data_IF_601293061455
#
_entry.id   IF_601293061455
#
_cell.length_a   1.000
_cell.length_b   1.000
_cell.length_c   1.000
_cell.angle_alpha   90.00
_cell.angle_beta   90.00
_cell.angle_gamma   90.00
#
_symmetry.space_group_name_H-M   'P 1'
#
loop_
_entity.id
_entity.type
_entity.pdbx_description
1 polymer ?
#
# COMPACT_ATOMS: atom_id res chain seq x y z
N UNK A 1 -3.27 13.59 -4.44
CA UNK A 1 -2.78 14.08 -5.81
C UNK A 1 -1.47 13.52 -5.70
N UNK A 2 -0.92 13.36 -6.68
CA UNK A 2 0.62 13.09 -7.06
C UNK A 2 1.08 14.04 -7.96
N UNK A 3 2.46 14.71 -7.72
CA UNK A 3 2.77 15.94 -8.03
C UNK A 3 4.64 15.39 -8.15
N UNK A 4 5.49 16.06 -9.50
CA UNK A 4 6.42 15.92 -9.73
C UNK A 4 7.27 17.49 -9.06
N UNK A 5 8.27 17.40 -8.04
CA UNK A 5 8.63 18.88 -8.11
C UNK A 5 10.09 18.53 -8.43
N UNK A 6 10.61 19.85 -9.25
CA UNK A 6 12.37 19.95 -9.54
C UNK A 6 12.91 20.84 -8.92
N UNK A 7 14.17 20.90 -8.35
CA UNK A 7 14.94 22.73 -8.65
C UNK A 7 14.81 23.50 -9.91
N UNK A 8 14.53 24.62 -9.86
CA UNK A 8 14.74 25.89 -10.76
C UNK A 8 13.34 25.42 -11.21
N UNK A 9 12.51 24.32 -11.80
CA UNK A 9 11.29 24.08 -11.96
C UNK A 9 9.66 24.43 -11.31
N UNK A 10 10.24 24.08 -9.70
CA UNK A 10 8.88 24.00 -8.87
C UNK A 10 7.87 22.80 -8.82
N UNK A 11 6.94 22.94 -8.55
CA UNK A 11 6.02 21.96 -8.40
C UNK A 11 4.77 21.59 -9.82
N UNK A 12 4.81 20.58 -10.12
CA UNK A 12 4.47 20.31 -11.59
C UNK A 12 2.42 20.56 -11.37
N UNK A 13 2.09 20.27 -12.47
CA UNK A 13 0.22 19.56 -12.48
C UNK A 13 0.37 17.97 -12.02
N UNK A 14 -0.76 17.41 -11.69
CA UNK A 14 -0.74 16.36 -10.87
C UNK A 14 -0.77 15.26 -12.21
N UNK A 15 0.13 14.19 -11.89
CA UNK A 15 0.18 13.05 -12.23
C UNK A 15 -0.75 12.68 -12.74
N UNK A 16 -1.26 12.05 -14.16
CA UNK A 16 -2.47 11.57 -14.38
C UNK A 16 -2.60 9.96 -14.40
N UNK A 17 -3.67 9.20 -14.31
CA UNK A 17 -3.29 7.71 -14.07
C UNK A 17 -3.22 7.50 -12.69
N UNK A 18 -2.80 8.10 -11.83
CA UNK A 18 -3.28 7.79 -10.24
C UNK A 18 -4.49 7.41 -9.30
N UNK A 19 -4.39 6.66 -8.86
CA UNK A 19 -5.91 5.69 -8.15
C UNK A 19 -6.59 6.87 -7.79
N UNK A 20 -8.19 6.97 -7.35
CA UNK A 20 -8.93 7.33 -6.85
C UNK A 20 -8.98 7.07 -5.71
N UNK A 21 -9.08 8.15 -4.67
CA UNK A 21 -8.72 7.60 -3.31
C UNK A 21 -9.60 7.86 -2.40
N UNK A 22 -9.96 7.19 -0.97
CA UNK A 22 -11.32 7.61 -0.04
C UNK A 22 -10.39 8.96 0.33
N UNK A 23 -10.48 10.08 0.48
CA UNK A 23 -9.92 11.16 1.47
C UNK A 23 -10.89 11.70 2.04
N UNK A 24 -10.72 10.93 3.60
CA UNK A 24 -11.21 11.31 4.57
C UNK A 24 -10.74 10.65 5.85
N UNK A 25 -10.81 12.06 7.01
CA UNK A 25 -9.97 12.12 8.11
C UNK A 25 -8.16 12.24 7.78
N UNK A 26 -7.64 10.40 8.44
CA UNK A 26 -6.21 9.97 7.87
C UNK A 26 -5.96 9.54 6.60
N UNK A 27 -7.36 9.23 5.66
CA UNK A 27 -7.09 8.55 4.54
C UNK A 27 -7.06 9.89 3.54
N UNK A 28 -6.64 9.29 2.66
CA UNK A 28 -5.80 9.59 1.17
C UNK A 28 -5.31 9.28 0.30
N UNK A 29 -4.51 9.14 -0.52
CA UNK A 29 -2.97 9.06 -1.11
C UNK A 29 -1.87 9.23 -0.53
N UNK A 30 -1.29 8.11 -0.05
CA UNK A 30 -0.47 7.87 1.35
C UNK A 30 0.69 7.69 0.88
N UNK A 31 1.79 6.88 0.81
CA UNK A 31 2.78 6.44 0.59
C UNK A 31 3.32 6.49 -1.38
N UNK A 32 4.12 6.65 -1.74
CA UNK A 32 5.10 6.76 -3.12
C UNK A 32 6.70 6.18 -2.88
N UNK A 33 6.68 5.38 -3.25
CA UNK A 33 8.22 4.48 -3.62
C UNK A 33 8.98 4.21 -5.07
N UNK A 34 9.61 4.13 -5.05
CA UNK A 34 9.86 3.82 -6.41
C UNK A 34 10.56 2.21 -6.13
N UNK A 35 10.05 1.38 -7.13
CA UNK A 35 10.82 -0.30 -7.27
C UNK A 35 12.50 -0.11 -7.02
N UNK A 36 12.90 -1.14 -6.75
CA UNK A 36 13.74 -1.60 -7.05
C UNK A 36 14.62 -1.12 -8.35
N UNK A 37 13.86 -1.48 -8.71
CA UNK A 37 14.44 -2.04 -10.78
C UNK A 37 14.12 -0.84 -11.26
N UNK A 38 13.55 0.56 -10.89
CA UNK A 38 13.06 1.73 -11.19
C UNK A 38 13.88 1.94 -12.77
N UNK A 39 15.43 2.45 -12.81
CA UNK A 39 15.96 2.66 -13.69
C UNK A 39 15.85 1.97 -14.94
N UNK A 40 15.18 0.99 -14.85
CA UNK A 40 14.80 0.00 -15.96
C UNK A 40 13.09 -0.36 -16.30
N UNK A 41 12.21 -0.43 -15.02
CA UNK A 41 11.05 -0.42 -14.74
C UNK A 41 10.21 0.26 -15.02
N UNK A 42 10.84 1.72 -14.68
CA UNK A 42 9.96 2.71 -14.51
C UNK A 42 8.83 2.48 -13.38
N UNK A 43 8.92 1.81 -12.59
CA UNK A 43 7.88 0.81 -11.52
C UNK A 43 7.65 1.87 -10.35
N UNK A 44 6.36 2.86 -10.48
CA UNK A 44 6.33 3.28 -9.02
C UNK A 44 5.14 2.71 -8.20
N UNK A 45 5.37 2.54 -6.76
CA UNK A 45 4.15 1.68 -6.17
C UNK A 45 3.40 3.00 -5.10
N UNK A 46 2.31 2.77 -4.75
CA UNK A 46 1.53 3.73 -4.39
C UNK A 46 0.59 2.99 -3.11
N UNK A 47 0.91 3.63 -2.29
CA UNK A 47 -0.34 2.94 -1.02
C UNK A 47 -1.40 4.11 -0.81
N UNK A 48 -2.95 3.82 -0.59
CA UNK A 48 -3.69 4.61 -0.08
C UNK A 48 -4.66 4.04 0.28
N UNK A 49 -6.38 4.99 0.82
CA UNK A 49 -7.07 4.66 1.30
C UNK A 49 -8.44 3.95 -0.16
N UNK A 50 -8.90 3.41 0.27
CA UNK A 50 -9.86 2.88 -0.72
C UNK A 50 -11.23 2.22 0.23
N UNK A 51 -12.35 2.75 -0.37
CA UNK A 51 -13.67 2.56 0.57
C UNK A 51 -13.86 0.76 -0.23
N UNK A 52 -15.13 0.37 0.68
CA UNK A 52 -15.56 -0.39 0.00
C UNK A 52 -17.36 0.21 0.05
N UNK A 53 -18.12 -0.60 -0.78
CA UNK A 53 -19.72 0.35 -0.18
C UNK A 53 -20.26 0.46 0.78
N UNK A 54 -19.98 -0.15 2.17
CA UNK A 54 -20.26 0.02 3.38
C UNK A 54 -19.89 1.54 3.71
N UNK A 55 -19.15 2.46 2.92
CA UNK A 55 -18.44 3.25 3.26
C UNK A 55 -17.31 3.16 4.42
N UNK A 56 -17.03 2.20 4.64
CA UNK A 56 -15.65 1.68 5.09
C UNK A 56 -14.38 1.89 4.54
N UNK A 57 -13.53 1.82 4.65
CA UNK A 57 -12.17 1.71 4.06
C UNK A 57 -11.01 1.06 4.50
N UNK A 58 -10.05 0.53 3.94
CA UNK A 58 -8.74 0.28 4.16
C UNK A 58 -7.85 0.37 3.24
N UNK A 59 -6.23 -0.06 3.44
CA UNK A 59 -5.34 0.31 2.89
C UNK A 59 -5.20 -0.52 1.25
N UNK A 60 -5.16 -0.15 0.27
CA UNK A 60 -4.32 -0.79 -1.26
C UNK A 60 -3.43 -0.13 -1.33
N UNK A 61 -2.79 -1.34 -1.84
CA UNK A 61 -1.53 -0.96 -2.45
C UNK A 61 -1.29 -1.48 -4.02
N UNK A 62 -0.85 -0.88 -5.05
CA UNK A 62 -0.58 -1.12 -6.17
C UNK A 62 0.40 -0.18 -6.79
N UNK A 63 0.92 -0.77 -8.05
CA UNK A 63 2.05 0.03 -8.78
C UNK A 63 1.55 0.04 -10.01
N UNK A 64 2.04 1.40 -10.77
CA UNK A 64 2.02 1.80 -12.23
C UNK A 64 3.66 2.01 -12.90
N UNK A 65 3.39 2.13 -14.24
CA UNK A 65 4.94 2.89 -14.88
C UNK A 65 4.88 4.35 -14.75
N UNK A 66 5.76 4.76 -14.27
CA UNK A 66 5.88 6.34 -14.59
C UNK A 66 6.49 6.73 -15.89
N UNK A 67 5.45 7.60 -16.92
CA UNK A 67 6.17 8.08 -17.91
C UNK A 67 7.40 8.94 -17.78
N UNK A 68 8.20 8.92 -19.03
CA UNK A 68 9.65 9.29 -19.00
C UNK A 68 9.61 11.08 -18.52
N UNK A 69 8.44 11.64 -19.09
CA UNK A 69 8.03 12.82 -18.65
C UNK A 69 7.57 13.04 -17.41
N UNK A 70 7.28 12.03 -16.62
CA UNK A 70 6.64 11.94 -15.15
C UNK A 70 5.64 12.48 -15.37
N UNK A 71 4.65 12.85 -16.08
CA UNK A 71 3.61 13.54 -16.93
C UNK A 71 2.02 12.44 -16.37
N UNK A 72 2.41 10.96 -16.78
CA UNK A 72 1.63 9.76 -16.77
C UNK A 72 2.02 8.77 -15.64
N UNK A 73 1.20 8.38 -14.84
CA UNK A 73 1.19 6.69 -14.55
C UNK A 73 0.51 5.82 -14.40
N UNK A 74 0.30 4.70 -15.62
CA UNK A 74 0.41 4.10 -16.50
C UNK A 74 -0.12 2.59 -15.92
N UNK A 75 -1.21 2.13 -16.66
CA UNK A 75 -1.45 0.60 -16.04
C UNK A 75 -1.37 0.18 -14.75
N UNK A 76 -1.71 1.07 -14.06
CA UNK A 76 -1.85 0.78 -12.31
C UNK A 76 -3.00 -0.30 -12.13
N UNK A 77 -2.18 -1.34 -11.28
CA UNK A 77 -2.17 -2.66 -11.02
C UNK A 77 -2.60 -2.36 -9.43
N UNK A 78 -3.78 -2.98 -8.29
CA UNK A 78 -3.84 -3.15 -7.30
C UNK A 78 -3.49 -4.48 -7.02
N UNK A 79 -2.34 -4.82 -6.17
CA UNK A 79 -1.64 -6.19 -6.02
C UNK A 79 -2.03 -6.34 -4.39
N UNK A 80 -2.46 -5.30 -3.57
CA UNK A 80 -2.78 -5.87 -2.13
C UNK A 80 -3.67 -4.90 -1.51
N UNK A 81 -4.69 -5.41 -0.82
CA UNK A 81 -5.70 -4.97 -0.26
C UNK A 81 -6.16 -5.62 1.36
N UNK A 82 -5.81 -4.82 2.14
CA UNK A 82 -6.20 -4.63 3.81
C UNK A 82 -7.29 -4.80 3.80
N UNK A 83 -7.92 -6.31 4.05
CA UNK A 83 -8.91 -6.55 4.52
C UNK A 83 -9.31 -7.69 5.67
N UNK A 84 -10.46 -7.44 6.75
CA UNK A 84 -11.74 -6.75 6.00
C UNK A 84 -11.37 -4.87 5.89
N UNK A 85 -12.11 -4.06 5.75
CA UNK A 85 -12.59 -2.88 5.37
C UNK A 85 -13.08 -2.43 6.47
N UNK A 86 -12.32 -1.46 7.53
CA UNK A 86 -13.21 -1.42 8.75
C UNK A 86 -12.84 0.21 9.51
N UNK A 87 -11.84 1.06 8.80
CA UNK A 87 -11.95 2.29 8.65
C UNK A 87 -12.62 3.08 8.61
N UNK A 88 -12.94 3.89 9.30
CA UNK A 88 -14.06 5.15 9.41
C UNK A 88 -13.27 6.84 8.73
N UNK A 89 -12.08 6.35 9.26
CA UNK A 89 -11.67 7.49 9.31
C UNK A 89 -9.57 7.53 9.30
N UNK A 90 -8.90 6.52 10.31
CA UNK A 90 -8.46 6.21 11.07
C UNK A 90 -7.37 5.54 10.91
N UNK A 91 -6.21 5.04 10.77
CA UNK A 91 -4.83 4.13 11.09
C UNK A 91 -5.03 3.30 10.30
N UNK A 92 -4.99 3.83 9.02
CA UNK A 92 -4.48 3.08 7.83
C UNK A 92 -3.13 2.43 7.74
N UNK A 93 -2.05 3.42 8.52
CA UNK A 93 -1.01 2.98 8.29
C UNK A 93 -0.19 3.57 6.70
N UNK A 94 0.04 2.42 6.00
CA UNK A 94 0.49 2.74 4.51
C UNK A 94 1.74 2.72 4.02
N UNK A 95 2.98 2.97 4.63
CA UNK A 95 4.38 3.16 4.47
C UNK A 95 4.57 1.47 3.77
N UNK A 96 5.27 1.98 2.58
CA UNK A 96 5.97 1.32 1.96
C UNK A 96 7.64 0.95 1.80
N UNK A 97 8.79 -0.13 2.05
CA UNK A 97 9.45 -0.37 2.07
C UNK A 97 10.27 -1.57 1.37
N UNK A 98 10.54 -1.64 0.57
CA UNK A 98 11.48 -2.12 -0.22
C UNK A 98 13.12 -2.62 0.57
N UNK A 99 13.44 -4.06 0.73
CA UNK A 99 14.14 -4.17 1.48
C UNK A 99 15.68 -4.71 0.34
N UNK A 100 15.54 -4.28 -0.80
CA UNK A 100 16.41 -4.41 -1.53
C UNK A 100 16.97 -6.03 -1.89
N UNK A 101 16.16 -6.93 -1.29
CA UNK A 101 16.73 -8.51 -1.39
C UNK A 101 15.40 -9.03 -1.75
N UNK A 102 14.72 -8.38 -2.60
CA UNK A 102 13.79 -9.28 -3.16
C UNK A 102 12.15 -9.45 -2.72
N UNK A 103 11.75 -8.58 -1.43
CA UNK A 103 10.80 -8.29 -0.57
C UNK A 103 10.40 -6.64 -0.57
N UNK A 104 8.74 -6.34 -0.33
CA UNK A 104 7.90 -5.21 0.10
C UNK A 104 7.80 -5.80 0.97
N UNK A 105 7.97 -4.33 2.23
CA UNK A 105 7.15 -4.79 3.63
C UNK A 105 5.96 -3.45 3.62
N UNK A 106 5.29 -3.91 4.17
CA UNK A 106 3.81 -2.66 3.95
C UNK A 106 3.54 -2.59 5.39
N UNK A 107 3.41 -1.68 6.18
CA UNK A 107 3.26 -0.67 8.04
C UNK A 107 1.78 -0.69 7.71
N UNK A 108 0.96 -1.59 7.96
CA UNK A 108 -0.86 -1.42 8.52
C UNK A 108 -1.08 -1.33 9.54
N UNK A 109 -2.14 -0.19 9.98
CA UNK A 109 -2.57 0.26 11.15
C UNK A 109 -4.17 -0.14 11.23
N UNK A 110 -4.15 -0.54 12.66
CA UNK A 110 -5.63 -1.63 12.91
C UNK A 110 -6.98 -0.87 12.72
N UNK A 111 -7.32 0.33 11.95
CA UNK A 111 -8.44 0.92 11.97
C UNK A 111 -9.27 1.23 12.65
N UNK A 112 -8.66 1.60 14.23
CA UNK A 112 -9.28 1.99 15.06
C UNK A 112 -9.99 1.04 15.82
N UNK A 113 -9.55 -0.32 15.68
CA UNK A 113 -10.50 -1.47 16.16
C UNK A 113 -9.57 -2.60 17.00
N UNK A 114 -8.79 -1.72 17.97
CA UNK A 114 -7.76 -2.39 18.88
C UNK A 114 -7.27 -3.87 18.96
N UNK A 115 -8.65 -4.49 19.33
CA UNK A 115 -8.76 -5.96 19.41
C UNK A 115 -7.89 -6.61 18.32
N UNK A 116 -8.21 -6.16 16.81
CA UNK A 116 -8.14 -6.65 15.45
C UNK A 116 -6.59 -6.71 15.23
N UNK A 117 -5.54 -5.87 15.77
CA UNK A 117 -4.34 -5.92 15.80
C UNK A 117 -3.66 -7.43 16.30
N UNK A 118 -4.18 -8.62 17.38
CA UNK A 118 -4.08 -9.53 17.53
C UNK A 118 -4.49 -10.65 16.61
N UNK A 119 -5.45 -10.48 15.90
CA UNK A 119 -6.43 -11.71 15.17
C UNK A 119 -5.24 -11.77 14.26
N UNK A 120 -5.14 -13.15 14.02
CA UNK A 120 -4.07 -13.20 12.22
C UNK A 120 -5.02 -13.61 11.60
N UNK A 121 -6.35 -13.75 11.38
CA UNK A 121 -7.09 -14.00 10.08
C UNK A 121 -7.68 -13.05 9.57
N UNK A 122 -7.04 -11.48 9.96
CA UNK A 122 -7.13 -9.90 9.85
C UNK A 122 -5.94 -9.15 9.22
N UNK A 123 -6.30 -8.25 8.42
CA UNK A 123 -4.79 -7.33 7.98
C UNK A 123 -4.64 -5.93 8.49
N UNK A 124 -5.55 -6.01 10.27
CA UNK A 124 -5.06 -5.08 10.89
C UNK A 124 -4.11 -4.87 12.15
N UNK A 125 -3.12 -3.71 12.27
CA UNK A 125 -2.37 -3.90 12.65
C UNK A 125 -0.86 -4.68 12.44
N UNK A 126 -0.73 -5.02 11.41
CA UNK A 126 0.05 -5.91 10.59
C UNK A 126 1.60 -5.15 10.01
N UNK A 127 2.44 -6.02 10.14
CA UNK A 127 3.29 -5.76 9.30
C UNK A 127 3.62 -6.75 8.33
N UNK A 128 2.89 -6.15 6.65
CA UNK A 128 2.91 -7.30 5.38
C UNK A 128 4.17 -7.44 4.94
N UNK A 129 4.88 -8.68 4.44
CA UNK A 129 5.82 -8.88 3.56
C UNK A 129 5.47 -9.60 2.29
N UNK A 130 5.33 -9.19 1.07
CA UNK A 130 5.24 -9.35 -0.35
C UNK A 130 6.75 -9.36 -1.09
N UNK A 131 6.61 -10.06 -2.23
CA UNK A 131 7.94 -10.15 -2.78
C UNK A 131 7.45 -8.84 -3.90
N UNK A 132 8.62 -8.42 -4.56
CA UNK A 132 8.71 -7.21 -5.41
C UNK A 132 7.35 -7.39 -6.49
N UNK A 133 7.02 -8.13 -6.63
CA UNK A 133 5.91 -8.32 -7.55
C UNK A 133 4.49 -7.93 -7.04
N UNK A 134 4.72 -8.05 -5.97
CA UNK A 134 3.32 -8.10 -4.59
C UNK A 134 2.77 -9.68 -4.40
N UNK A 135 3.62 -10.66 -5.16
CA UNK A 135 2.90 -11.97 -4.67
C UNK A 135 3.44 -12.32 -2.98
N UNK A 136 2.89 -13.44 -2.43
CA UNK A 136 2.91 -13.66 -1.36
C UNK A 136 4.16 -14.65 -1.04
N UNK A 137 5.12 -14.16 -0.28
CA UNK A 137 6.29 -15.39 -0.35
C UNK A 137 6.20 -16.55 0.29
N UNK A 138 6.28 -17.89 -0.19
CA UNK A 138 6.33 -19.21 0.50
C UNK A 138 6.57 -19.31 1.94
N UNK A 139 7.89 -18.47 2.25
CA UNK A 139 8.52 -18.90 2.98
C UNK A 139 7.91 -17.69 4.64
N UNK A 140 7.05 -17.15 4.39
CA UNK A 140 5.78 -16.14 5.06
C UNK A 140 5.87 -17.05 6.41
N UNK A 141 5.99 -16.35 7.58
CA UNK A 141 5.92 -17.02 8.70
C UNK A 141 4.04 -17.78 9.17
N UNK A 142 3.52 -17.64 8.20
CA UNK A 142 1.81 -17.88 8.77
C UNK A 142 1.34 -18.40 7.50
N UNK A 143 2.18 -18.91 6.73
CA UNK A 143 1.92 -19.96 5.04
C UNK A 143 1.58 -20.85 5.31
N UNK A 144 0.16 -21.50 4.96
CA UNK A 144 -0.38 -22.47 5.17
C UNK A 144 -1.27 -22.81 6.98
N UNK A 145 -1.43 -22.06 7.22
CA UNK A 145 -2.16 -22.20 8.11
C UNK A 145 -3.22 -21.11 7.52
N UNK A 146 -4.42 -22.25 8.33
CA UNK A 146 -5.86 -21.99 8.06
C UNK A 146 -6.37 -20.36 9.02
N UNK A 147 -5.75 -20.32 9.74
CA UNK A 147 -6.52 -19.37 10.68
C UNK A 147 -5.53 -17.75 10.59
N UNK A 148 -5.10 -17.78 9.72
CA UNK A 148 -4.23 -16.74 9.25
C UNK A 148 -4.29 -16.00 8.02
N UNK A 149 -3.94 -14.86 7.96
CA UNK A 149 -3.57 -14.18 6.46
C UNK A 149 -2.00 -14.48 5.88
N UNK A 150 -1.56 -15.35 4.88
CA UNK A 150 -0.02 -15.72 4.63
C UNK A 150 0.34 -14.43 4.40
N UNK A 151 0.06 -13.20 4.34
CA UNK A 151 0.88 -12.00 4.12
C UNK A 151 1.37 -11.31 5.06
N UNK A 152 0.89 -11.70 6.39
CA UNK A 152 1.37 -11.30 7.76
C UNK A 152 3.17 -11.86 8.17
N UNK A 153 4.06 -10.39 8.08
CA UNK A 153 5.23 -10.55 8.33
C UNK A 153 5.16 -10.81 10.20
N UNK A 154 4.22 -9.76 11.01
CA UNK A 154 3.99 -9.47 12.33
C UNK A 154 3.18 -8.66 12.70
N UNK A 155 2.97 -8.47 13.53
CA UNK A 155 1.41 -8.19 13.90
C UNK A 155 1.27 -7.75 15.27
N UNK A 156 0.63 -6.57 15.90
CA UNK A 156 0.40 -6.13 17.02
C UNK A 156 0.43 -4.70 16.59
N UNK A 157 0.64 -3.95 15.82
CA UNK A 157 1.08 -2.42 15.23
C UNK A 157 -0.55 -1.82 15.80
N UNK A 158 -0.36 -0.65 16.10
CA UNK A 158 -1.91 0.16 16.34
C UNK A 158 -1.51 1.87 16.21
#
# INVERSE_FOLDING_TARGET
ELKRWQPGKGLSAPISGVPQVWANGQGGLLDVALAPDFAQSRRVWLSYAESDASGKAGTAVGYGRLSEDATQLSNFTVVFRQQPKLSVGNHFGGRLVFDGKGYLFIGLGENNQRATAQELSKLQGKVVRLTESGDVPPDNPFVGRADARPEIWAYGIR
#
